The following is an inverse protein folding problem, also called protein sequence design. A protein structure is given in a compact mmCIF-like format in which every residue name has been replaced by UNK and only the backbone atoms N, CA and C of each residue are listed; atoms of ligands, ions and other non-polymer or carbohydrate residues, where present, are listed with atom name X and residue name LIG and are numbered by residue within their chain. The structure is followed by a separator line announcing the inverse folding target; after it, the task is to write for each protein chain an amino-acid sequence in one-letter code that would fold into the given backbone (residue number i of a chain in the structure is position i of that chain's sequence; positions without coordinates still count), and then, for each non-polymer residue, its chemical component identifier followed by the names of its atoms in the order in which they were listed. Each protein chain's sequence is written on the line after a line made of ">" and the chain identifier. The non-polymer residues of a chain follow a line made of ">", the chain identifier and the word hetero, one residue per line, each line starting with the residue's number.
data_IF_375527449262
#
_entry.id   IF_375527449262
#
_cell.length_a   1.000
_cell.length_b   1.000
_cell.length_c   1.000
_cell.angle_alpha   90.00
_cell.angle_beta   90.00
_cell.angle_gamma   90.00
#
_symmetry.space_group_name_H-M   'P 1'
#
loop_
_entity.id
_entity.type
_entity.pdbx_description
1 polymer ?
#
# COMPACT_ATOMS: atom_id res chain seq x y z
N UNK A 1 20.80 -15.44 -0.86
CA UNK A 1 20.51 -15.10 -2.36
C UNK A 1 19.97 -13.27 -2.19
N UNK A 2 20.28 -12.63 -2.65
CA UNK A 2 20.12 -10.70 -2.56
C UNK A 2 18.88 -10.75 -3.41
N UNK A 3 18.76 -11.60 -4.47
CA UNK A 3 17.66 -11.64 -5.62
C UNK A 3 16.32 -11.52 -4.98
N UNK A 4 16.00 -12.37 -3.52
CA UNK A 4 14.68 -12.78 -3.19
C UNK A 4 14.30 -11.89 -2.05
N UNK A 5 15.02 -11.30 -1.60
CA UNK A 5 15.15 -10.15 -1.01
C UNK A 5 14.47 -8.80 -1.32
N UNK A 6 15.20 -8.21 -2.75
CA UNK A 6 15.00 -7.35 -3.20
C UNK A 6 13.52 -7.57 -3.95
N UNK A 7 13.35 -8.87 -4.26
CA UNK A 7 11.88 -9.00 -4.85
C UNK A 7 10.76 -8.91 -3.86
N UNK A 8 10.56 -9.71 -2.67
CA UNK A 8 10.05 -9.53 -1.34
C UNK A 8 9.96 -8.21 -0.90
N UNK A 9 10.71 -7.58 -1.05
CA UNK A 9 10.41 -6.00 -0.60
C UNK A 9 10.09 -5.26 -1.63
N UNK A 10 10.17 -5.85 -2.98
CA UNK A 10 9.07 -4.71 -4.10
C UNK A 10 7.62 -4.92 -4.07
N UNK A 11 7.76 -6.08 -3.95
CA UNK A 11 6.41 -7.05 -4.02
C UNK A 11 5.65 -6.35 -2.84
N UNK A 12 5.97 -6.66 -1.45
CA UNK A 12 5.59 -5.91 -0.32
C UNK A 12 5.26 -4.45 -0.83
N UNK A 13 5.98 -3.67 -1.21
CA UNK A 13 5.58 -2.27 -1.12
C UNK A 13 4.41 -2.26 -2.09
N UNK A 14 4.49 -2.97 -3.48
CA UNK A 14 3.60 -2.58 -4.25
C UNK A 14 2.28 -3.00 -3.89
N UNK A 15 2.28 -4.36 -3.23
CA UNK A 15 0.62 -4.60 -2.92
C UNK A 15 0.25 -3.75 -2.31
N UNK A 16 0.74 -2.91 -1.15
CA UNK A 16 0.19 -1.93 -0.49
C UNK A 16 -0.07 -0.79 -1.36
N UNK A 17 0.20 -0.31 -2.40
CA UNK A 17 -0.25 0.66 -3.60
C UNK A 17 -1.08 0.50 -4.37
N UNK A 18 -1.44 -1.29 -4.80
CA UNK A 18 -2.41 -1.64 -5.41
C UNK A 18 -3.69 -0.69 -5.49
N UNK A 19 -4.41 -0.20 -6.59
CA UNK A 19 -5.67 0.63 -6.52
C UNK A 19 -5.89 0.64 -7.93
N UNK A 20 -5.37 0.37 -8.86
CA UNK A 20 -5.93 -0.08 -10.38
C UNK A 20 -6.56 -1.28 -10.53
N UNK A 21 -6.29 -2.36 -9.32
CA UNK A 21 -6.66 -3.53 -9.63
C UNK A 21 -8.54 -3.90 -9.40
N UNK A 22 -8.43 -3.43 -7.89
CA UNK A 22 -9.75 -2.57 -7.14
C UNK A 22 -10.81 -2.05 -7.81
N UNK A 23 -10.11 -1.30 -8.31
CA UNK A 23 -11.13 0.45 -9.31
C UNK A 23 -11.33 -0.87 -10.26
N UNK A 24 -10.59 -1.31 -11.26
CA UNK A 24 -11.41 -2.10 -12.76
C UNK A 24 -11.93 -3.20 -12.34
N UNK A 25 -11.78 -4.02 -11.39
CA UNK A 25 -12.65 -5.27 -11.59
C UNK A 25 -13.91 -4.98 -10.83
N UNK A 26 -13.84 -4.10 -9.79
CA UNK A 26 -15.10 -4.42 -8.99
C UNK A 26 -15.83 -2.69 -8.83
N UNK A 27 -14.95 -1.74 -8.75
CA UNK A 27 -14.98 -0.36 -8.33
C UNK A 27 -15.29 -0.55 -6.66
N UNK A 28 -14.37 -1.45 -5.94
CA UNK A 28 -15.11 -1.78 -4.34
C UNK A 28 -16.29 -2.63 -4.02
N UNK A 29 -16.86 -2.56 -5.17
CA UNK A 29 -18.03 -3.39 -4.91
C UNK A 29 -17.99 -5.00 -4.22
N UNK A 30 -18.99 -4.98 -3.89
CA UNK A 30 -20.54 -4.95 -3.37
C UNK A 30 -20.12 -4.61 -2.31
N UNK A 31 -20.70 -3.12 -1.70
CA UNK A 31 -20.69 -2.47 0.09
C UNK A 31 -19.67 -2.26 0.42
N UNK A 32 -18.58 -1.76 -0.10
CA UNK A 32 -17.05 -1.62 -0.23
C UNK A 32 -16.71 -3.00 0.73
N UNK A 33 -16.66 -4.34 -0.15
CA UNK A 33 -15.89 -5.64 0.56
C UNK A 33 -14.98 -5.51 -0.28
N UNK A 34 -14.76 -5.22 -1.15
CA UNK A 34 -13.59 -5.49 -1.98
C UNK A 34 -12.91 -3.72 -2.27
N UNK A 35 -12.81 -2.92 -1.27
CA UNK A 35 -11.83 -1.64 -1.50
C UNK A 35 -11.02 -1.12 -0.77
N UNK A 36 -10.29 -1.05 -1.72
CA UNK A 36 -8.81 -1.11 -0.85
C UNK A 36 -8.59 0.08 -0.32
N UNK A 37 -7.29 0.62 0.78
CA UNK A 37 -7.55 1.74 1.46
C UNK A 37 -7.14 2.99 -0.05
N UNK A 38 -6.40 2.52 -0.43
CA UNK A 38 -6.12 3.45 -1.57
C UNK A 38 -7.49 3.41 -2.59
N UNK A 39 -8.12 3.34 -2.84
CA UNK A 39 -9.62 3.03 -3.32
C UNK A 39 -9.94 4.54 -2.79
N UNK A 40 -10.43 4.15 -1.57
CA UNK A 40 -10.79 5.56 -0.52
C UNK A 40 -10.44 6.73 -0.60
N UNK A 41 -8.75 6.30 -0.60
CA UNK A 41 -8.10 7.96 -0.68
C UNK A 41 -8.28 8.43 -2.38
N UNK A 42 -8.62 7.34 -3.18
CA UNK A 42 -9.11 8.47 -4.53
C UNK A 42 -10.37 8.52 -4.93
N UNK A 43 -11.38 8.19 -4.11
CA UNK A 43 -12.70 8.72 -3.91
C UNK A 43 -12.69 9.88 -3.04
N UNK A 44 -11.71 9.93 -2.49
CA UNK A 44 -11.68 11.55 -1.65
C UNK A 44 -11.41 12.21 -2.16
N UNK A 45 -10.35 12.13 -2.87
CA UNK A 45 -9.26 13.08 -3.68
C UNK A 45 -10.15 14.06 -4.74
N UNK A 46 -11.20 12.65 -5.72
CA UNK A 46 -10.99 13.19 -7.08
C UNK A 46 -13.02 13.01 -7.64
N UNK A 47 -13.82 12.25 -6.36
CA UNK A 47 -15.04 12.21 -6.20
C UNK A 47 -15.43 12.79 -5.72
N UNK A 48 -15.05 13.12 -4.32
CA UNK A 48 -15.74 14.10 -3.38
C UNK A 48 -15.21 15.36 -3.08
N UNK A 49 -14.08 15.38 -4.23
CA UNK A 49 -13.56 16.61 -4.37
C UNK A 49 -12.76 17.48 -3.16
N UNK A 50 -12.58 16.71 -2.04
CA UNK A 50 -11.35 16.98 -0.67
C UNK A 50 -10.45 16.41 -1.07
N UNK A 51 -9.28 16.81 -1.75
CA UNK A 51 -7.61 16.55 -2.00
C UNK A 51 -7.13 16.57 -0.71
N UNK A 52 -7.39 17.58 0.20
CA UNK A 52 -6.51 17.62 1.17
C UNK A 52 -6.73 16.18 2.41
N UNK A 53 -7.87 16.18 2.12
CA UNK A 53 -8.25 14.67 2.89
C UNK A 53 -7.77 13.61 2.28
N UNK A 54 -7.50 13.38 1.25
CA UNK A 54 -7.16 12.49 0.33
C UNK A 54 -5.43 12.64 0.65
N UNK A 55 -4.83 13.82 0.66
CA UNK A 55 -3.52 13.66 0.91
C UNK A 55 -3.09 13.15 2.37
N UNK A 56 -3.37 13.72 3.40
CA UNK A 56 -3.63 13.02 5.12
C UNK A 56 -3.50 11.85 4.48
N UNK A 57 -4.79 10.84 3.88
CA UNK A 57 -4.69 9.97 3.98
C UNK A 57 -3.43 9.22 3.15
N UNK A 58 -2.98 9.63 1.95
CA UNK A 58 -1.71 9.26 1.40
C UNK A 58 -0.93 9.27 2.53
N UNK A 59 -0.19 10.50 2.97
CA UNK A 59 0.60 10.53 4.55
C UNK A 59 0.41 9.37 4.73
N UNK A 60 -0.58 9.06 5.52
CA UNK A 60 -0.42 7.71 6.87
C UNK A 60 -0.35 6.33 6.16
N UNK A 61 -0.50 6.05 4.46
CA UNK A 61 -0.42 5.24 4.05
C UNK A 61 1.37 5.07 3.99
N UNK A 62 2.00 6.33 3.26
CA UNK A 62 3.44 6.26 3.57
C UNK A 62 4.01 5.94 4.81
N UNK A 63 3.55 6.56 5.43
CA UNK A 63 4.49 6.17 7.25
C UNK A 63 4.64 4.61 7.60
N UNK A 64 2.98 3.91 7.35
CA UNK A 64 2.47 2.80 7.27
C UNK A 64 3.53 1.87 6.22
N UNK A 65 3.74 2.03 5.24
CA UNK A 65 4.38 1.25 4.43
C UNK A 65 6.07 1.69 4.71
N UNK A 66 6.09 2.95 4.88
CA UNK A 66 7.68 2.32 5.80
C UNK A 66 8.11 2.44 6.59
N UNK A 67 7.35 2.05 7.52
CA UNK A 67 7.38 1.35 8.92
C UNK A 67 7.05 -0.14 8.59
N UNK A 68 6.46 -1.10 7.72
CA UNK A 68 6.46 -2.13 7.43
C UNK A 68 8.03 -2.42 6.41
N UNK A 69 8.45 -1.35 5.10
CA UNK A 69 10.00 -1.89 4.96
C UNK A 69 10.81 -1.86 6.17
N UNK A 70 10.75 -0.65 7.15
CA UNK A 70 11.94 -0.84 8.00
C UNK A 70 11.78 -2.61 8.84
N UNK A 71 10.89 -2.69 9.46
CA UNK A 71 10.92 -4.30 10.19
C UNK A 71 11.11 -5.22 8.83
N UNK A 72 10.94 -5.53 7.89
CA UNK A 72 10.77 -6.20 7.03
C UNK A 72 12.90 -5.96 6.67
N UNK A 73 13.63 -4.76 6.53
CA UNK A 73 14.43 -5.51 6.51
C UNK A 73 15.35 -5.10 7.80
N UNK A 74 15.30 -5.10 8.82
CA UNK A 74 15.25 -5.45 10.20
C UNK A 74 15.14 -6.96 10.14
N UNK A 75 14.23 -7.28 9.64
CA UNK A 75 14.56 -9.20 9.80
C UNK A 75 14.82 -10.12 8.91
N UNK A 76 15.10 -9.14 7.72
CA UNK A 76 15.95 -10.22 7.24
C UNK A 76 17.45 -9.80 7.06
N UNK A 77 18.16 -8.50 7.52
CA UNK A 77 19.15 -8.22 7.69
C UNK A 77 19.74 -9.29 9.11
N UNK A 78 18.99 -9.65 10.03
CA UNK A 78 19.28 -10.70 11.07
C UNK A 78 19.19 -12.21 10.73
N UNK A 79 18.71 -12.38 9.46
CA UNK A 79 18.77 -13.78 9.37
C UNK A 79 19.93 -14.16 8.50
N UNK A 80 20.87 -12.77 7.42
CA UNK A 80 22.25 -13.15 7.06
C UNK A 80 22.94 -13.38 7.98
N UNK A 81 22.91 -12.91 9.58
CA UNK A 81 23.76 -12.99 10.13
C UNK A 81 24.07 -13.98 11.28
N UNK A 82 23.11 -15.39 10.94
CA UNK A 82 23.26 -16.49 11.26
C UNK A 82 23.70 -17.45 10.66
#
# INVERSE_FOLDING_TARGET
>A
MPAIFFDVTMNTIYTFKIFDIAFIMTSGGPGNATSVYNFELYKQAFTFFRPAYGCAMAVILLLIIMGVTILQSKFFQKKSLL
#
